data_IF_688494430506
#
_entry.id   IF_688494430506
#
_cell.length_a   1.000
_cell.length_b   1.000
_cell.length_c   1.000
_cell.angle_alpha   90.00
_cell.angle_beta   90.00
_cell.angle_gamma   90.00
#
_symmetry.space_group_name_H-M   'P 1'
#
loop_
_entity.id
_entity.type
_entity.pdbx_description
1 polymer ?
#
# COMPACT_ATOMS: atom_id res chain seq x y z
N UNK A 1 -4.46 -9.76 -2.97
CA UNK A 1 -3.01 -8.54 -3.23
C UNK A 1 -3.49 -7.64 -3.87
N UNK A 2 -2.61 -6.16 -3.88
CA UNK A 2 -2.98 -5.37 -4.92
C UNK A 2 -1.02 -4.92 -5.09
N UNK A 3 -0.99 -4.64 -6.38
CA UNK A 3 -0.08 -3.90 -7.29
C UNK A 3 -0.09 -2.82 -7.59
N UNK A 4 0.24 -1.68 -6.62
CA UNK A 4 0.46 -0.24 -6.68
C UNK A 4 1.62 0.27 -7.54
N UNK A 5 1.02 0.72 -9.29
CA UNK A 5 2.27 1.63 -9.84
C UNK A 5 2.60 3.18 -9.98
N UNK A 6 3.23 3.57 -9.31
CA UNK A 6 3.59 5.06 -9.26
C UNK A 6 5.07 5.19 -8.91
N UNK A 7 5.61 6.35 -9.84
CA UNK A 7 7.57 6.40 -9.75
C UNK A 7 7.68 7.25 -8.32
N UNK A 8 6.93 7.81 -7.56
CA UNK A 8 6.92 8.77 -6.70
C UNK A 8 8.47 9.16 -6.27
N UNK A 9 9.29 9.56 -7.09
CA UNK A 9 9.96 10.85 -7.21
C UNK A 9 10.57 11.82 -6.69
N UNK A 10 9.52 12.40 -6.26
CA UNK A 10 9.40 13.11 -5.21
C UNK A 10 9.68 12.70 -3.61
N UNK A 11 9.57 11.42 -3.53
CA UNK A 11 9.19 10.73 -2.04
C UNK A 11 7.72 10.44 -1.51
N UNK A 12 7.21 10.20 -0.42
CA UNK A 12 5.90 10.12 -0.04
C UNK A 12 5.26 11.75 0.11
N UNK A 13 6.02 12.68 -0.32
CA UNK A 13 5.32 13.75 -0.49
C UNK A 13 4.16 14.03 0.95
N UNK A 14 4.64 13.37 1.85
CA UNK A 14 3.95 13.96 3.32
C UNK A 14 5.27 13.90 4.46
N UNK A 15 6.04 14.94 5.00
CA UNK A 15 6.69 14.42 6.06
C UNK A 15 6.33 14.01 7.28
N UNK A 16 4.64 14.98 7.89
CA UNK A 16 3.61 14.20 8.71
C UNK A 16 3.60 12.85 8.79
N UNK A 17 2.88 12.36 7.86
CA UNK A 17 2.89 11.15 7.12
C UNK A 17 3.56 10.07 7.62
N UNK A 18 4.99 10.24 7.18
CA UNK A 18 6.41 9.66 7.31
C UNK A 18 6.78 9.84 9.03
N UNK A 19 6.97 10.66 9.46
CA UNK A 19 7.12 11.15 10.54
C UNK A 19 6.42 10.39 11.85
N UNK A 20 5.06 10.23 11.56
CA UNK A 20 4.17 9.16 12.22
C UNK A 20 4.23 7.58 12.13
N UNK A 21 4.47 7.41 10.95
CA UNK A 21 4.39 5.84 10.52
C UNK A 21 5.99 5.01 11.00
N UNK A 22 6.56 6.35 11.44
CA UNK A 22 8.38 6.00 11.79
C UNK A 22 8.69 4.63 13.26
N UNK A 23 7.25 4.57 14.08
CA UNK A 23 7.43 3.51 14.62
C UNK A 23 6.23 2.51 14.85
N UNK A 24 5.65 2.43 14.04
CA UNK A 24 4.94 1.39 13.03
C UNK A 24 5.11 0.09 12.87
N UNK A 25 4.66 -0.67 13.46
CA UNK A 25 4.81 -1.99 12.89
C UNK A 25 3.66 -3.10 11.88
N UNK A 26 2.72 -2.58 12.55
CA UNK A 26 1.45 -3.18 11.82
C UNK A 26 0.36 -2.08 11.30
N UNK A 27 -0.78 -2.56 10.62
CA UNK A 27 -1.75 -1.85 10.14
C UNK A 27 -3.07 -1.81 10.96
N UNK A 28 -2.74 -2.99 11.76
CA UNK A 28 -3.72 -2.97 13.23
C UNK A 28 -2.96 -1.72 14.14
N UNK A 29 -1.69 -1.88 14.06
CA UNK A 29 -1.06 -0.55 15.37
C UNK A 29 -1.53 1.37 14.65
N UNK A 30 -1.67 1.06 13.13
CA UNK A 30 -2.27 2.76 12.74
C UNK A 30 -3.54 2.53 13.26
N UNK A 31 -4.48 1.43 13.17
CA UNK A 31 -5.94 2.44 13.12
C UNK A 31 -5.99 2.15 14.63
N UNK A 32 -5.11 1.57 15.76
CA UNK A 32 -5.55 1.38 17.33
C UNK A 32 -4.86 3.32 17.36
N UNK A 33 -3.83 3.49 17.03
CA UNK A 33 -2.85 4.73 17.27
C UNK A 33 -4.09 5.53 16.82
N UNK A 34 -4.64 5.93 15.47
CA UNK A 34 -5.10 6.76 15.27
C UNK A 34 -6.53 6.58 16.26
N UNK A 35 -7.25 5.80 16.73
CA UNK A 35 -8.42 5.71 17.41
C UNK A 35 -8.48 6.43 18.45
N UNK A 36 -6.99 6.52 18.79
CA UNK A 36 -6.29 7.22 20.18
C UNK A 36 -6.34 8.49 20.28
N UNK A 37 -5.89 9.21 18.97
CA UNK A 37 -5.39 10.87 19.07
C UNK A 37 -6.36 11.61 18.35
N UNK A 38 -6.46 12.83 18.43
CA UNK A 38 -6.81 13.95 17.77
C UNK A 38 -6.23 13.81 16.54
N UNK A 39 -7.71 14.36 15.55
CA UNK A 39 -7.53 14.65 13.81
C UNK A 39 -6.26 15.12 13.45
N UNK A 40 -5.17 14.43 12.98
CA UNK A 40 -4.50 15.57 12.41
C UNK A 40 -3.85 15.17 10.86
N UNK A 41 -3.22 16.20 9.88
CA UNK A 41 -2.70 15.71 8.96
C UNK A 41 -1.30 14.93 8.84
N UNK A 42 -1.39 13.77 8.27
CA UNK A 42 -0.66 12.72 7.82
C UNK A 42 -1.33 11.64 8.48
N UNK A 43 -1.59 11.45 9.67
CA UNK A 43 -2.06 10.14 10.87
C UNK A 43 -3.24 9.60 9.78
N UNK A 44 -4.40 10.44 9.29
CA UNK A 44 -5.65 10.16 8.79
C UNK A 44 -5.19 9.84 7.32
N UNK A 45 -3.69 10.03 6.89
CA UNK A 45 -3.57 9.13 5.29
C UNK A 45 -3.12 7.59 6.05
N UNK A 46 -2.47 7.83 6.70
CA UNK A 46 -1.81 6.50 7.25
C UNK A 46 -2.86 5.19 7.84
N UNK A 47 -4.24 6.00 8.59
CA UNK A 47 -5.91 5.40 8.70
C UNK A 47 -6.08 4.75 7.72
N UNK A 48 -6.03 5.78 6.99
CA UNK A 48 -7.05 5.22 5.65
C UNK A 48 -6.03 4.46 4.68
N UNK A 49 -4.94 4.31 4.30
CA UNK A 49 -3.87 3.50 3.75
C UNK A 49 -4.44 2.48 4.49
N UNK A 50 -3.79 1.81 6.08
CA UNK A 50 -3.99 0.97 6.48
C UNK A 50 -5.40 0.03 6.18
N UNK A 51 -6.33 0.90 6.66
CA UNK A 51 -8.08 0.17 6.31
C UNK A 51 -7.97 -0.74 4.74
N UNK A 52 -7.72 0.26 3.74
CA UNK A 52 -7.47 -0.69 2.48
C UNK A 52 -6.22 -1.77 2.64
N UNK A 53 -5.47 -1.61 3.25
CA UNK A 53 -4.03 -2.81 3.48
C UNK A 53 -4.38 -3.78 4.41
N UNK A 54 -5.14 -3.69 5.42
CA UNK A 54 -5.26 -4.25 6.17
C UNK A 54 -5.67 -6.21 6.33
N UNK A 55 -6.43 -6.70 5.30
CA UNK A 55 -6.69 -7.40 4.64
C UNK A 55 -6.16 -7.68 3.21
N UNK A 56 -5.23 -7.22 2.87
CA UNK A 56 -4.48 -7.50 1.64
C UNK A 56 -3.35 -6.82 1.72
N UNK A 57 -1.63 -8.04 1.23
CA UNK A 57 -0.44 -7.72 0.88
C UNK A 57 -0.94 -6.09 -0.67
N UNK A 58 -0.59 -5.32 -0.16
CA UNK A 58 0.05 -4.17 -0.93
C UNK A 58 1.40 -4.19 -1.45
N UNK A 59 1.75 -4.48 -2.50
CA UNK A 59 2.53 -4.23 -3.45
C UNK A 59 3.40 -2.87 -3.81
N UNK A 60 4.05 -2.53 -3.65
CA UNK A 60 4.55 -0.76 -4.57
C UNK A 60 5.68 -1.01 -5.64
N UNK A 61 5.41 -1.02 -6.55
CA UNK A 61 6.39 -0.72 -7.69
C UNK A 61 6.78 0.79 -8.25
N UNK A 62 7.76 1.22 -7.68
CA UNK A 62 8.17 2.73 -7.69
C UNK A 62 9.78 2.98 -7.47
N UNK A 63 10.28 4.18 -7.58
CA UNK A 63 11.69 4.64 -7.34
C UNK A 63 11.55 5.05 -5.86
N UNK A 64 10.65 4.62 -5.48
CA UNK A 64 11.30 4.92 -3.70
C UNK A 64 12.21 3.71 -3.52
N UNK A 65 13.26 4.27 -2.04
CA UNK A 65 14.15 3.02 -1.47
C UNK A 65 13.11 1.73 -0.88
N UNK A 66 13.38 0.73 -1.09
CA UNK A 66 12.94 -0.21 -0.74
C UNK A 66 12.51 -0.19 0.87
N UNK A 67 13.19 0.35 1.71
CA UNK A 67 13.09 0.24 2.93
C UNK A 67 12.42 1.72 3.40
N UNK A 68 12.12 2.68 2.70
CA UNK A 68 11.29 3.79 2.87
C UNK A 68 9.46 2.94 2.58
N UNK A 69 9.47 2.31 1.54
CA UNK A 69 8.05 1.23 1.46
C UNK A 69 7.77 0.57 2.31
N UNK A 70 8.86 -0.08 2.70
CA UNK A 70 8.87 -0.67 4.27
C UNK A 70 8.24 -0.35 5.41
N UNK A 71 8.82 0.89 5.77
CA UNK A 71 8.35 1.76 6.41
C UNK A 71 6.76 1.94 6.31
N UNK A 72 6.50 2.56 5.17
CA UNK A 72 4.91 2.23 5.43
C UNK A 72 4.07 1.53 5.33
N UNK A 73 4.75 0.53 5.91
CA UNK A 73 4.43 -0.95 5.63
C UNK A 73 3.45 -1.59 4.49
N UNK A 74 4.09 -1.42 3.32
CA UNK A 74 3.85 -1.79 2.15
C UNK A 74 5.32 -2.59 1.58
N UNK A 75 4.72 -3.64 0.48
CA UNK A 75 6.18 -4.22 0.35
C UNK A 75 6.67 -3.92 -1.34
N UNK A 76 7.70 -3.44 -1.25
CA UNK A 76 8.00 -2.45 -2.49
C UNK A 76 8.40 -4.24 -3.40
N UNK A 77 8.42 -3.97 -5.05
CA UNK A 77 8.96 -4.72 -5.95
C UNK A 77 9.44 -3.80 -6.85
N UNK A 78 10.59 -4.00 -7.73
CA UNK A 78 11.18 -3.35 -9.01
C UNK A 78 10.35 -2.98 -10.24
N UNK A 79 9.76 -4.14 -10.11
CA UNK A 79 8.85 -4.17 -11.49
C UNK A 79 7.74 -4.75 -11.45
N UNK A 80 6.59 -4.80 -12.54
CA UNK A 80 5.60 -5.57 -11.97
C UNK A 80 5.37 -7.19 -12.45
N UNK A 81 6.44 -7.68 -12.81
CA UNK A 81 7.28 -9.34 -12.64
C UNK A 81 7.09 -9.84 -11.68
N UNK A 82 8.20 -9.00 -11.17
CA UNK A 82 8.45 -9.02 -9.72
C UNK A 82 7.75 -9.34 -8.76
N UNK A 83 6.66 -7.93 -8.50
CA UNK A 83 5.24 -8.36 -7.62
C UNK A 83 4.17 -9.65 -8.12
N UNK A 84 4.12 -9.83 -9.30
CA UNK A 84 3.61 -11.22 -9.56
C UNK A 84 4.65 -12.53 -9.36
N UNK A 85 5.50 -12.20 -8.89
CA UNK A 85 6.51 -13.41 -8.98
C UNK A 85 6.90 -13.80 -7.08
N UNK A 86 6.59 -12.95 -6.96
CA UNK A 86 6.25 -12.70 -5.53
C UNK A 86 4.59 -13.13 -4.75
N UNK A 87 3.79 -12.72 -5.25
CA UNK A 87 2.08 -13.31 -5.33
C UNK A 87 1.98 -14.52 -5.41
N UNK A 88 2.60 -15.09 -6.59
CA UNK A 88 2.55 -16.87 -6.98
C UNK A 88 3.36 -17.43 -5.96
N UNK A 89 4.76 -16.77 -5.42
CA UNK A 89 5.66 -17.65 -4.55
C UNK A 89 4.82 -17.84 -2.86
N UNK A 90 3.92 -16.68 -2.71
CA UNK A 90 3.53 -16.92 -1.69
C UNK A 90 1.88 -17.74 -1.28
N UNK A 91 1.09 -17.42 -2.95
CA UNK A 91 0.07 -17.99 -3.26
C UNK A 91 -0.05 -19.47 -3.23
N UNK A 92 -1.23 -20.03 -3.09
CA UNK A 92 -0.96 -21.15 -4.05
C UNK A 92 -1.29 -21.03 -5.37
N UNK A 93 -0.10 -21.69 -5.89
CA UNK A 93 -0.03 -21.83 -7.17
C UNK A 93 -1.13 -22.65 -8.21
N UNK A 94 -2.24 -23.45 -7.43
CA UNK A 94 -3.09 -23.40 -8.17
C UNK A 94 -4.11 -22.52 -8.69
N UNK A 95 -4.28 -21.23 -8.14
CA UNK A 95 -5.14 -20.37 -8.03
C UNK A 95 -5.18 -19.83 -9.44
N UNK A 96 -5.81 -19.81 -10.08
CA UNK A 96 -5.89 -18.56 -11.46
C UNK A 96 -6.22 -16.88 -10.78
N UNK A 97 -5.13 -16.11 -10.91
CA UNK A 97 -5.34 -14.61 -10.76
C UNK A 97 -5.92 -14.10 -11.54
N UNK A 98 -7.31 -14.43 -11.96
CA UNK A 98 -8.20 -13.16 -12.43
C UNK A 98 -7.70 -11.67 -12.04
N UNK A 99 -7.11 -11.06 -13.32
CA UNK A 99 -6.54 -9.86 -12.55
C UNK A 99 -6.97 -8.70 -13.09
N UNK A 100 -7.99 -7.95 -12.47
CA UNK A 100 -8.11 -6.35 -12.98
C UNK A 100 -7.13 -5.34 -13.00
N UNK A 101 -7.37 -4.96 -14.77
CA UNK A 101 -6.09 -3.59 -14.43
C UNK A 101 -6.74 -1.81 -14.72
N UNK A 102 -6.06 -1.48 -13.68
CA UNK A 102 -7.09 0.00 -13.74
C UNK A 102 -5.88 1.07 -14.16
N UNK A 103 -5.64 1.01 -15.99
CA UNK A 103 -3.87 1.74 -15.87
C UNK A 103 -4.58 3.27 -15.20
N UNK A 104 -5.13 3.77 -14.95
CA UNK A 104 -5.62 5.06 -14.55
C UNK A 104 -6.26 5.14 -13.30
N UNK A 105 -5.62 4.79 -11.83
CA UNK A 105 -6.65 4.11 -10.71
C UNK A 105 -6.98 5.63 -10.26
N UNK A 106 -6.60 6.89 -10.43
CA UNK A 106 -6.86 7.94 -9.57
C UNK A 106 -7.56 8.86 -10.56
N UNK A 107 -8.37 8.32 -11.30
CA UNK A 107 -9.08 8.99 -12.35
C UNK A 107 -9.97 7.75 -12.95
N UNK A 108 -10.40 6.43 -12.05
CA UNK A 108 -11.78 5.27 -12.18
C UNK A 108 -11.73 5.33 -11.14
N UNK A 109 -13.39 5.31 -11.45
CA UNK A 109 -13.71 4.48 -9.92
C UNK A 109 -14.72 3.46 -10.54
N UNK A 110 -14.17 2.07 -10.26
CA UNK A 110 -14.52 0.87 -10.11
C UNK A 110 -16.12 -0.02 -9.36
N UNK A 111 -16.87 0.10 -10.65
CA UNK A 111 -18.15 -0.11 -10.08
C UNK A 111 -18.09 -1.32 -9.91
N UNK A 112 -18.82 -2.23 -9.10
CA UNK A 112 -18.88 -3.45 -8.50
C UNK A 112 -20.44 -4.10 -9.12
N UNK A 113 -20.86 -3.66 -10.22
CA UNK A 113 -21.89 -4.39 -10.82
C UNK A 113 -22.87 -4.61 -9.86
N UNK A 114 -24.30 -4.92 -10.32
CA UNK A 114 -25.18 -5.50 -9.33
C UNK A 114 -24.89 -7.12 -9.39
#
# INVERSE_FOLDING_TARGET
PMILIGACSEGIGSPPYEKWMKDKTSHHQVQEAFEHEEFKLGPHKAMLIAADAINRDVYLVSELPDETVRKMLLIPASSVQEAIGMIQKTGDSSISLKTAILPYGNATVPYPGD
#
